data_IF_948803013092
#
_entry.id   IF_948803013092
#
_cell.length_a   1.000
_cell.length_b   1.000
_cell.length_c   1.000
_cell.angle_alpha   90.00
_cell.angle_beta   90.00
_cell.angle_gamma   90.00
#
_symmetry.space_group_name_H-M   'P 1'
#
loop_
_entity.id
_entity.type
_entity.pdbx_description
1 polymer ?
#
# COMPACT_ATOMS: atom_id res chain seq x y z
N UNK A 1 22.54 -12.80 42.06
CA UNK A 1 21.53 -12.56 42.83
C UNK A 1 21.03 -10.78 42.87
N UNK A 2 19.66 -10.89 42.71
CA UNK A 2 19.03 -9.60 42.44
C UNK A 2 19.71 -8.47 43.76
N UNK A 3 20.33 -8.76 45.07
CA UNK A 3 21.11 -8.00 45.93
C UNK A 3 22.09 -7.44 45.57
N UNK A 4 23.00 -8.12 44.47
CA UNK A 4 24.40 -7.99 44.40
C UNK A 4 24.50 -6.30 44.34
N UNK A 5 24.24 -5.75 43.14
CA UNK A 5 24.26 -4.25 43.30
C UNK A 5 22.88 -3.27 43.13
N UNK A 6 22.89 -2.10 43.33
CA UNK A 6 21.46 -1.53 43.22
C UNK A 6 21.57 -1.03 41.71
N UNK A 7 20.28 -1.06 40.96
CA UNK A 7 20.18 -0.41 39.68
C UNK A 7 20.90 1.06 39.77
N UNK A 8 20.54 2.12 40.39
CA UNK A 8 20.37 2.69 40.42
C UNK A 8 20.50 3.58 41.78
N UNK A 9 22.39 4.57 42.42
CA UNK A 9 22.42 4.76 43.38
C UNK A 9 21.46 6.43 43.62
N UNK A 10 21.90 6.80 44.65
CA UNK A 10 21.04 7.98 45.36
C UNK A 10 21.77 9.05 44.83
N UNK A 11 22.93 8.76 44.37
CA UNK A 11 23.80 9.91 43.61
C UNK A 11 23.33 9.97 42.10
N UNK A 12 22.29 9.42 41.30
CA UNK A 12 22.12 9.04 39.76
C UNK A 12 23.17 8.27 39.31
N UNK A 13 24.41 7.57 40.10
CA UNK A 13 24.79 6.55 39.08
C UNK A 13 24.16 5.36 39.43
N UNK A 14 24.80 4.52 37.95
CA UNK A 14 24.37 3.14 38.05
C UNK A 14 24.97 2.17 38.51
N UNK A 15 24.77 1.62 39.24
CA UNK A 15 24.85 0.49 40.13
C UNK A 15 25.96 -0.56 38.60
N UNK A 16 27.07 -1.18 39.55
CA UNK A 16 27.95 -1.79 38.73
C UNK A 16 28.55 -3.21 39.70
N UNK A 17 28.59 -4.56 38.85
CA UNK A 17 29.07 -6.01 39.78
C UNK A 17 30.09 -5.70 39.53
N UNK A 18 31.16 -5.88 40.77
CA UNK A 18 32.60 -6.66 40.80
C UNK A 18 32.41 -7.65 41.83
N UNK A 19 32.73 -8.82 41.68
CA UNK A 19 34.17 -9.06 41.23
C UNK A 19 34.16 -9.64 39.36
N UNK A 20 35.52 -10.24 38.88
CA UNK A 20 36.04 -9.78 37.73
C UNK A 20 35.32 -11.39 36.81
N UNK A 21 34.83 -12.02 37.61
CA UNK A 21 34.55 -13.49 37.05
C UNK A 21 33.19 -13.64 37.14
N UNK A 22 32.75 -13.26 37.97
CA UNK A 22 30.76 -12.85 37.54
C UNK A 22 30.42 -11.68 36.40
N UNK A 23 30.46 -12.16 35.56
CA UNK A 23 29.64 -10.37 34.55
C UNK A 23 28.34 -10.52 34.85
N UNK A 24 27.77 -10.57 35.76
CA UNK A 24 26.59 -9.55 36.51
C UNK A 24 26.19 -8.20 35.43
N UNK A 25 25.36 -8.24 34.55
CA UNK A 25 25.09 -7.40 34.04
C UNK A 25 24.09 -6.33 34.66
N UNK A 26 23.88 -4.98 35.24
CA UNK A 26 23.19 -4.09 35.24
C UNK A 26 21.80 -3.86 34.07
N UNK A 27 20.96 -5.01 34.43
CA UNK A 27 19.64 -5.08 33.31
C UNK A 27 18.99 -3.78 33.02
N UNK A 28 18.84 -2.81 34.49
CA UNK A 28 18.20 -1.68 34.29
C UNK A 28 18.94 -0.36 33.51
N UNK A 29 20.67 -0.80 32.91
CA UNK A 29 21.40 0.01 32.84
C UNK A 29 21.31 -0.20 31.25
N UNK A 30 21.17 -1.55 30.67
CA UNK A 30 21.38 -2.36 29.65
C UNK A 30 19.95 -1.38 29.18
N UNK A 31 19.22 -1.70 29.78
CA UNK A 31 17.63 -1.12 29.51
C UNK A 31 17.23 0.20 28.85
N UNK A 32 18.15 0.75 29.81
CA UNK A 32 18.14 2.32 29.98
C UNK A 32 18.97 3.06 28.66
N UNK A 33 20.43 2.48 28.16
CA UNK A 33 21.09 2.26 27.14
C UNK A 33 20.95 1.95 26.00
N UNK A 34 19.65 0.60 26.03
CA UNK A 34 19.51 0.30 25.09
C UNK A 34 18.92 1.39 24.19
N UNK A 35 19.34 1.85 22.85
CA UNK A 35 19.05 2.72 21.83
C UNK A 35 17.16 3.13 21.60
N UNK A 36 16.55 3.63 21.50
CA UNK A 36 15.56 3.71 21.17
C UNK A 36 15.55 3.38 19.38
N UNK A 37 14.88 2.56 18.90
CA UNK A 37 14.38 1.78 17.46
C UNK A 37 13.12 2.79 17.26
N UNK A 38 13.20 3.66 16.34
CA UNK A 38 11.97 4.57 15.51
C UNK A 38 11.27 3.64 14.15
N UNK A 39 10.61 3.25 13.58
CA UNK A 39 9.78 2.68 12.82
C UNK A 39 8.72 3.85 12.65
N UNK A 40 9.35 4.57 11.23
CA UNK A 40 7.84 5.70 10.49
C UNK A 40 7.75 4.80 8.89
N UNK A 41 6.36 4.88 9.19
CA UNK A 41 5.36 4.46 8.14
C UNK A 41 4.83 5.88 7.35
N UNK A 42 5.50 5.95 6.26
CA UNK A 42 4.94 6.85 5.23
C UNK A 42 3.59 6.37 4.72
N UNK A 43 2.30 6.87 4.39
CA UNK A 43 1.54 6.04 3.26
C UNK A 43 0.96 7.69 2.71
N UNK A 44 0.94 7.51 1.13
CA UNK A 44 0.05 8.51 0.14
C UNK A 44 -0.59 7.61 -0.57
N UNK A 45 -2.02 8.43 -0.68
CA UNK A 45 -2.47 7.62 -1.29
C UNK A 45 -3.16 9.07 -2.30
N UNK A 46 -3.28 8.97 -3.64
CA UNK A 46 -3.69 10.86 -4.26
C UNK A 46 -4.35 9.70 -5.80
N UNK A 47 -5.45 10.45 -5.63
CA UNK A 47 -6.62 10.02 -6.79
C UNK A 47 -7.21 11.36 -7.67
N UNK A 48 -6.43 11.25 -8.95
CA UNK A 48 -6.92 12.23 -9.93
C UNK A 48 -7.97 11.97 -11.11
N UNK A 49 -8.94 12.69 -11.03
CA UNK A 49 -10.18 12.20 -11.82
C UNK A 49 -10.21 13.31 -12.26
N UNK A 50 -10.37 13.32 -14.24
CA UNK A 50 -11.05 14.35 -15.24
C UNK A 50 -12.53 13.68 -15.83
N UNK A 51 -13.24 15.00 -15.76
CA UNK A 51 -14.19 14.14 -16.28
C UNK A 51 -14.28 15.49 -17.35
N UNK A 52 -14.77 15.10 -18.85
CA UNK A 52 -15.15 16.18 -19.97
C UNK A 52 -16.09 15.69 -20.82
N UNK A 53 -16.58 16.82 -20.95
CA UNK A 53 -18.45 16.71 -21.58
C UNK A 53 -17.38 17.15 -22.89
N UNK A 54 -17.90 16.20 -23.93
CA UNK A 54 -17.17 16.67 -25.25
C UNK A 54 -18.20 16.66 -26.22
N UNK A 55 -19.59 17.74 -26.09
CA UNK A 55 -20.59 17.39 -26.68
C UNK A 55 -20.52 18.44 -28.02
N UNK A 56 -19.17 19.11 -27.83
CA UNK A 56 -18.33 19.84 -29.20
C UNK A 56 -17.96 19.51 -30.07
N UNK A 57 -17.81 18.21 -30.24
CA UNK A 57 -17.35 17.09 -31.10
C UNK A 57 -18.68 16.60 -31.12
N UNK A 58 -19.27 15.64 -30.10
CA UNK A 58 -20.44 14.77 -31.02
C UNK A 58 -21.91 15.03 -29.99
N UNK A 59 -23.12 15.41 -29.65
CA UNK A 59 -23.42 14.87 -28.62
C UNK A 59 -24.05 13.60 -27.96
N UNK A 60 -23.54 13.56 -26.59
CA UNK A 60 -23.82 12.45 -25.37
C UNK A 60 -22.29 11.45 -25.92
N UNK A 61 -21.27 12.33 -26.01
CA UNK A 61 -19.73 11.78 -25.67
C UNK A 61 -19.36 12.68 -24.67
N UNK A 62 -18.91 11.73 -23.59
CA UNK A 62 -18.03 11.88 -22.55
C UNK A 62 -16.46 11.49 -22.66
N UNK A 63 -15.47 11.73 -21.84
CA UNK A 63 -14.43 11.33 -21.16
C UNK A 63 -14.18 11.20 -20.24
N UNK A 64 -13.81 10.48 -19.57
CA UNK A 64 -13.09 10.29 -17.89
C UNK A 64 -11.52 9.80 -18.49
N UNK A 65 -10.79 10.52 -17.73
CA UNK A 65 -9.51 9.83 -16.87
C UNK A 65 -9.45 9.96 -15.50
N UNK A 66 -9.13 8.78 -15.10
CA UNK A 66 -8.34 8.61 -13.71
C UNK A 66 -6.89 8.06 -13.54
N UNK A 67 -6.57 8.91 -12.64
CA UNK A 67 -5.29 8.53 -11.81
C UNK A 67 -4.71 8.20 -10.87
N UNK A 68 -4.64 7.31 -9.92
CA UNK A 68 -4.63 6.87 -8.95
C UNK A 68 -3.26 6.18 -8.77
N UNK A 69 -2.19 7.01 -7.42
CA UNK A 69 -1.21 6.17 -6.95
C UNK A 69 -0.78 5.83 -5.25
N UNK A 70 -1.16 4.79 -5.28
CA UNK A 70 -0.58 4.73 -3.71
C UNK A 70 0.92 4.24 -3.49
N UNK A 71 1.30 5.08 -2.51
CA UNK A 71 2.99 4.41 -1.76
C UNK A 71 2.77 4.42 -0.57
N UNK A 72 3.22 3.69 -0.07
CA UNK A 72 4.28 3.30 1.18
C UNK A 72 5.88 3.42 1.38
N UNK A 73 5.92 4.03 2.36
CA UNK A 73 7.48 4.08 2.53
C UNK A 73 7.56 3.95 4.11
N UNK A 74 8.96 2.86 4.20
CA UNK A 74 9.36 2.89 5.89
C UNK A 74 10.55 2.94 6.18
N UNK A 75 10.58 3.92 6.84
CA UNK A 75 12.37 4.15 7.65
C UNK A 75 12.19 3.49 8.74
N UNK A 76 13.34 2.53 9.04
CA UNK A 76 13.78 1.75 10.36
C UNK A 76 15.32 2.79 11.06
N UNK A 77 15.47 2.62 12.29
CA UNK A 77 16.67 2.72 13.07
C UNK A 77 16.91 3.93 12.91
N UNK A 78 16.15 4.96 12.52
CA UNK A 78 16.38 6.36 12.98
C UNK A 78 16.19 6.58 14.39
N UNK A 79 17.28 6.94 15.10
CA UNK A 79 17.72 6.99 16.47
C UNK A 79 18.48 8.32 16.87
N UNK A 80 17.85 9.05 18.22
CA UNK A 80 19.47 9.10 18.97
C UNK A 80 19.52 8.33 20.46
N UNK A 81 20.51 8.16 20.47
CA UNK A 81 21.14 8.06 21.77
C UNK A 81 22.24 9.19 22.26
N UNK A 82 21.07 9.35 23.45
CA UNK A 82 21.79 10.38 24.05
C UNK A 82 21.79 10.10 26.02
N UNK A 83 21.39 8.76 26.34
CA UNK A 83 21.67 8.56 27.27
C UNK A 83 22.62 7.87 28.07
N UNK A 84 23.82 8.53 27.31
CA UNK A 84 25.31 8.51 27.08
C UNK A 84 25.43 9.31 27.69
N UNK A 85 25.27 11.09 28.03
CA UNK A 85 25.46 12.07 28.74
C UNK A 85 26.04 11.85 30.21
N UNK A 86 26.86 11.90 31.00
CA UNK A 86 27.24 11.97 32.55
C UNK A 86 26.88 10.53 33.22
N UNK A 87 27.25 9.51 32.28
CA UNK A 87 27.61 8.37 33.17
C UNK A 87 29.01 8.22 33.93
N UNK A 88 29.08 8.33 34.99
CA UNK A 88 30.22 8.16 35.79
C UNK A 88 29.92 6.87 36.16
N UNK A 89 30.97 5.90 35.92
CA UNK A 89 30.68 4.66 36.83
C UNK A 89 31.12 4.84 37.98
N UNK A 90 30.68 4.03 39.03
CA UNK A 90 30.56 3.46 40.53
C UNK A 90 30.63 2.51 40.90
N UNK A 91 31.96 2.27 41.19
CA UNK A 91 31.91 0.58 42.09
C UNK A 91 31.94 0.62 43.59
N UNK A 92 31.32 0.02 44.08
CA UNK A 92 31.09 -0.41 45.47
C UNK A 92 32.12 -1.56 45.47
N UNK A 93 32.74 -1.36 46.86
CA UNK A 93 33.46 -2.80 47.24
C UNK A 93 33.00 -3.67 48.18
N UNK A 94 32.67 -4.61 47.84
CA UNK A 94 31.61 -5.30 48.96
C UNK A 94 31.96 -5.71 49.95
N UNK A 95 33.55 -5.80 50.17
CA UNK A 95 33.87 -6.04 51.63
C UNK A 95 34.01 -4.96 52.79
N UNK A 96 33.93 -3.51 51.97
CA UNK A 96 33.94 -2.51 52.70
C UNK A 96 32.90 -1.22 53.07
N UNK A 97 31.58 -1.26 51.69
CA UNK A 97 30.58 -0.96 50.69
C UNK A 97 31.08 0.83 50.40
N UNK A 98 32.47 0.60 50.30
CA UNK A 98 33.18 2.23 49.94
C UNK A 98 33.12 2.12 48.25
N UNK A 99 32.38 3.18 48.13
CA UNK A 99 32.13 3.71 47.14
C UNK A 99 33.42 4.64 46.08
N UNK A 100 33.48 4.34 45.01
CA UNK A 100 35.19 4.09 44.00
C UNK A 100 34.40 4.76 42.78
N UNK A 101 34.69 6.05 42.47
CA UNK A 101 34.55 6.43 41.49
C UNK A 101 35.45 6.38 40.19
N UNK A 102 35.28 6.03 39.75
CA UNK A 102 36.29 5.68 38.62
C UNK A 102 36.08 6.79 37.39
N UNK A 103 37.03 8.18 37.34
CA UNK A 103 37.11 8.66 35.99
C UNK A 103 37.77 7.38 34.87
N UNK A 104 37.01 7.75 33.64
CA UNK A 104 37.25 6.84 32.77
C UNK A 104 38.64 7.29 32.07
N UNK A 105 39.50 6.83 32.72
CA UNK A 105 40.98 7.43 32.48
C UNK A 105 40.73 6.16 30.72
N UNK A 106 41.11 6.93 29.67
CA UNK A 106 41.61 6.53 28.50
C UNK A 106 43.05 5.05 28.49
N UNK A 107 42.36 4.36 29.32
CA UNK A 107 43.47 3.30 29.59
C UNK A 107 44.11 2.16 28.25
N UNK A 108 45.39 2.18 28.48
CA UNK A 108 45.74 0.80 27.97
C UNK A 108 45.88 0.08 29.09
N UNK A 109 44.98 -1.28 29.02
CA UNK A 109 44.86 -1.98 29.71
C UNK A 109 43.48 -2.95 30.10
N UNK A 110 43.70 -4.37 30.66
CA UNK A 110 42.17 -5.46 30.90
C UNK A 110 41.36 -4.32 31.39
N UNK A 111 41.30 -3.44 32.05
CA UNK A 111 39.92 -2.27 32.63
C UNK A 111 39.71 -1.61 31.11
N UNK A 112 39.96 -2.07 30.17
CA UNK A 112 39.34 -1.14 28.56
C UNK A 112 38.10 -1.25 28.53
N UNK A 113 37.31 -1.94 29.20
CA UNK A 113 35.84 -2.72 29.61
C UNK A 113 35.15 -1.22 29.46
N UNK A 114 36.02 0.07 30.21
CA UNK A 114 35.16 1.18 30.09
C UNK A 114 35.38 1.71 29.19
N UNK A 115 34.56 1.65 28.50
CA UNK A 115 34.42 2.19 27.07
C UNK A 115 33.50 4.03 27.44
N UNK A 116 34.27 4.61 27.47
CA UNK A 116 33.46 6.04 27.54
C UNK A 116 31.73 6.06 26.15
N UNK A 117 30.63 6.42 27.38
CA UNK A 117 29.57 6.44 26.28
C UNK A 117 29.10 7.51 25.49
N UNK A 118 29.60 7.52 24.14
CA UNK A 118 29.64 8.71 23.83
C UNK A 118 28.04 8.96 22.91
N UNK A 119 27.75 9.91 23.05
CA UNK A 119 26.17 10.45 22.04
C UNK A 119 26.61 9.83 21.05
N UNK A 120 25.53 9.06 20.34
CA UNK A 120 25.72 8.73 19.35
C UNK A 120 24.26 8.54 18.17
N UNK A 121 24.22 8.96 17.22
CA UNK A 121 22.98 8.68 16.50
C UNK A 121 22.94 7.46 15.30
N UNK A 122 21.51 6.65 15.27
CA UNK A 122 21.84 5.92 13.71
C UNK A 122 21.47 6.82 12.88
N UNK A 123 22.25 6.53 11.90
CA UNK A 123 20.89 6.52 10.60
C UNK A 123 19.82 6.32 10.45
N UNK A 124 18.88 6.60 9.90
CA UNK A 124 17.65 5.92 9.51
C UNK A 124 17.82 5.02 7.86
N UNK A 125 17.38 4.04 7.87
CA UNK A 125 17.77 2.87 7.12
C UNK A 125 16.00 2.63 6.05
N UNK A 126 16.08 2.85 4.84
CA UNK A 126 14.52 2.72 3.86
C UNK A 126 14.31 1.09 4.29
N UNK A 127 13.21 0.59 4.96
CA UNK A 127 12.99 -0.61 4.46
C UNK A 127 12.40 -1.28 3.28
N UNK A 128 13.09 -1.44 2.05
CA UNK A 128 12.54 -1.83 0.44
C UNK A 128 11.70 -3.29 1.08
N UNK A 129 12.08 -3.75 2.00
CA UNK A 129 10.87 -4.93 1.71
C UNK A 129 9.93 -4.73 2.19
N UNK A 130 9.27 -3.60 2.84
CA UNK A 130 7.92 -3.32 3.66
C UNK A 130 7.68 -2.02 2.47
N UNK A 131 8.00 -1.34 1.75
CA UNK A 131 7.85 -0.83 0.39
C UNK A 131 6.80 -0.91 -1.21
N UNK A 132 5.78 -0.33 -0.72
CA UNK A 132 4.76 -0.83 -1.53
C UNK A 132 4.51 0.45 -2.47
N UNK A 133 4.14 0.54 -3.63
CA UNK A 133 4.14 1.17 -4.98
C UNK A 133 3.06 0.62 -5.51
N UNK A 134 1.71 1.67 -5.97
CA UNK A 134 0.58 0.82 -6.64
C UNK A 134 0.18 2.43 -7.56
N UNK A 135 0.50 2.14 -9.41
CA UNK A 135 0.60 3.38 -10.00
C UNK A 135 -0.80 2.91 -10.85
N UNK A 136 -1.79 3.28 -10.84
CA UNK A 136 -3.62 2.83 -11.63
C UNK A 136 -4.01 4.40 -12.70
N UNK A 137 -3.82 3.78 -13.68
CA UNK A 137 -4.68 4.99 -14.87
C UNK A 137 -5.51 4.60 -15.26
N UNK A 138 -6.53 5.08 -16.15
CA UNK A 138 -7.64 4.89 -17.17
C UNK A 138 -8.01 5.58 -17.80
N UNK A 139 -8.95 5.33 -18.94
CA UNK A 139 -9.14 6.40 -19.74
C UNK A 139 -10.39 5.63 -20.38
N UNK A 140 -11.36 6.25 -20.35
CA UNK A 140 -12.69 6.14 -20.67
C UNK A 140 -13.44 7.19 -21.40
N UNK A 141 -14.27 6.33 -22.93
CA UNK A 141 -14.81 7.29 -23.51
C UNK A 141 -16.61 6.59 -23.40
N UNK A 142 -17.76 7.66 -23.16
CA UNK A 142 -19.07 6.49 -22.88
C UNK A 142 -19.61 7.69 -24.18
N UNK A 143 -20.31 7.07 -24.94
CA UNK A 143 -21.20 8.18 -25.77
C UNK A 143 -22.68 7.57 -25.42
N UNK A 144 -23.30 7.96 -26.13
CA UNK A 144 -25.29 7.68 -25.55
C UNK A 144 -25.91 9.09 -26.28
N UNK A 145 -26.57 8.70 -27.68
CA UNK A 145 -27.53 8.74 -28.18
C UNK A 145 -28.92 8.21 -28.75
N UNK A 146 -30.03 9.24 -28.66
CA UNK A 146 -31.15 8.94 -29.35
C UNK A 146 -31.11 9.88 -30.72
N UNK A 147 -31.72 8.63 -31.40
CA UNK A 147 -31.87 9.13 -32.93
C UNK A 147 -33.48 8.17 -33.20
N UNK A 148 -34.30 9.50 -32.72
CA UNK A 148 -35.84 8.93 -32.57
C UNK A 148 -36.09 7.86 -31.94
N UNK A 149 -36.60 6.32 -32.83
CA UNK A 149 -36.66 5.42 -32.12
C UNK A 149 -35.58 4.34 -31.76
N UNK A 150 -34.29 4.79 -32.42
CA UNK A 150 -32.84 4.49 -32.13
C UNK A 150 -32.24 4.86 -30.80
N UNK A 151 -31.90 4.07 -29.98
CA UNK A 151 -30.87 4.19 -28.60
C UNK A 151 -29.29 3.68 -28.88
N UNK A 152 -28.20 4.19 -29.25
CA UNK A 152 -27.15 3.84 -29.10
C UNK A 152 -26.57 4.33 -28.00
N UNK A 153 -25.83 2.75 -26.91
CA UNK A 153 -24.70 3.53 -26.30
C UNK A 153 -23.16 2.94 -26.29
N UNK A 154 -22.29 3.41 -26.39
CA UNK A 154 -21.05 2.89 -26.40
C UNK A 154 -20.11 3.48 -25.42
N UNK A 155 -19.42 2.15 -24.83
CA UNK A 155 -18.31 2.31 -23.88
C UNK A 155 -16.89 1.72 -24.65
N UNK A 156 -15.95 2.68 -24.39
CA UNK A 156 -14.73 2.23 -24.29
C UNK A 156 -13.79 2.66 -23.12
N UNK A 157 -13.07 1.77 -22.26
CA UNK A 157 -12.04 1.70 -21.34
C UNK A 157 -10.91 0.95 -21.72
N UNK A 158 -10.04 1.96 -21.56
CA UNK A 158 -8.75 1.80 -21.86
C UNK A 158 -8.02 1.51 -20.04
N UNK A 159 -7.03 0.23 -18.99
CA UNK A 159 -6.82 0.93 -17.95
C UNK A 159 -5.56 0.21 -17.71
N UNK A 160 -4.37 0.61 -16.97
CA UNK A 160 -3.38 -0.16 -16.81
C UNK A 160 -2.73 0.00 -15.10
N UNK A 161 -2.75 -0.78 -14.90
CA UNK A 161 -2.19 -1.46 -13.24
C UNK A 161 -0.49 -1.45 -13.05
N UNK A 162 0.07 -1.06 -12.55
CA UNK A 162 1.77 -1.37 -12.29
C UNK A 162 1.83 -1.08 -10.64
N UNK A 163 1.97 -2.68 -9.94
CA UNK A 163 2.11 -2.98 -8.26
C UNK A 163 3.91 -3.07 -8.19
N UNK A 164 3.86 -2.86 -7.50
CA UNK A 164 5.58 -3.28 -6.80
C UNK A 164 5.47 -3.42 -5.33
N UNK A 165 5.53 -4.59 -4.58
CA UNK A 165 6.33 -4.98 -3.18
C UNK A 165 7.25 -5.21 -2.62
N UNK A 166 7.47 -4.27 -2.19
CA UNK A 166 9.34 -4.59 -1.44
C UNK A 166 10.21 -4.24 -3.04
N UNK A 167 11.12 -5.42 -3.34
CA UNK A 167 11.80 -6.04 -4.22
C UNK A 167 11.51 -6.30 -5.29
N UNK A 168 10.32 -7.01 -5.08
CA UNK A 168 9.96 -7.80 -6.47
C UNK A 168 9.93 -7.14 -7.59
N UNK A 169 9.66 -7.86 -8.67
CA UNK A 169 8.93 -7.26 -9.86
C UNK A 169 7.89 -7.31 -9.72
N UNK A 170 7.75 -5.71 -10.54
CA UNK A 170 6.33 -5.08 -10.66
C UNK A 170 5.52 -5.98 -11.27
N UNK A 171 4.28 -6.29 -11.01
CA UNK A 171 3.03 -6.50 -11.55
C UNK A 171 2.46 -5.59 -12.26
N UNK A 172 2.47 -6.15 -13.41
CA UNK A 172 1.87 -5.48 -14.73
C UNK A 172 0.23 -5.75 -15.06
N UNK A 173 -0.33 -5.42 -15.53
CA UNK A 173 -2.25 -5.58 -15.82
C UNK A 173 -2.61 -4.74 -16.50
N UNK A 174 -2.92 -4.89 -18.26
CA UNK A 174 -3.61 -3.74 -19.20
C UNK A 174 -4.67 -4.84 -19.47
N UNK A 175 -5.97 -3.79 -19.36
CA UNK A 175 -7.35 -4.20 -19.83
C UNK A 175 -7.94 -3.42 -20.56
N UNK A 176 -8.06 -3.53 -22.14
CA UNK A 176 -8.79 -2.99 -22.40
C UNK A 176 -10.64 -3.34 -22.79
N UNK A 177 -11.62 -3.00 -22.62
CA UNK A 177 -13.08 -2.76 -22.38
C UNK A 177 -13.77 -2.31 -23.13
N UNK A 178 -14.36 -2.68 -23.94
CA UNK A 178 -15.87 -2.30 -24.44
C UNK A 178 -16.93 -2.77 -24.57
N UNK A 179 -17.67 -1.72 -24.29
CA UNK A 179 -19.30 -2.19 -25.03
C UNK A 179 -19.96 -1.10 -25.71
N UNK A 180 -20.91 -1.97 -26.57
CA UNK A 180 -22.09 -1.32 -27.62
C UNK A 180 -23.25 -1.84 -27.08
N UNK A 181 -24.22 -1.45 -26.78
CA UNK A 181 -25.50 -1.52 -27.03
C UNK A 181 -26.39 -0.17 -28.06
N UNK A 182 -27.45 -1.74 -28.53
CA UNK A 182 -28.45 -0.88 -29.51
C UNK A 182 -29.82 -1.12 -29.24
N UNK A 183 -30.43 -0.31 -29.44
CA UNK A 183 -31.77 -0.61 -28.41
C UNK A 183 -32.67 0.20 -30.07
N UNK A 184 -34.16 -0.56 -30.57
CA UNK A 184 -34.74 -0.10 -31.31
C UNK A 184 -36.58 -0.07 -30.66
N UNK A 185 -36.71 1.12 -30.81
CA UNK A 185 -37.91 1.10 -30.58
C UNK A 185 -38.65 0.61 -29.06
N UNK A 186 -37.58 -0.10 -27.85
CA UNK A 186 -37.61 -0.54 -27.05
C UNK A 186 -38.08 -1.82 -27.19
N UNK A 187 -38.15 -2.44 -28.37
CA UNK A 187 -38.20 -3.68 -28.79
C UNK A 187 -37.37 -4.73 -29.06
N UNK A 188 -36.25 -4.51 -29.97
CA UNK A 188 -34.67 -4.75 -30.33
C UNK A 188 -34.02 -4.53 -29.71
N UNK A 189 -33.02 -5.62 -29.02
CA UNK A 189 -32.22 -5.37 -27.94
C UNK A 189 -30.87 -5.78 -28.61
N UNK A 190 -29.83 -5.40 -28.97
CA UNK A 190 -28.27 -5.70 -29.14
C UNK A 190 -27.51 -5.30 -28.09
N UNK A 191 -26.38 -6.71 -27.70
CA UNK A 191 -25.00 -5.84 -26.64
C UNK A 191 -24.30 -6.91 -27.14
N UNK A 192 -23.10 -6.06 -27.20
CA UNK A 192 -21.88 -6.57 -27.26
C UNK A 192 -20.86 -6.40 -26.56
N UNK A 193 -20.18 -7.11 -25.88
CA UNK A 193 -19.32 -6.64 -24.74
C UNK A 193 -17.90 -7.60 -25.35
N UNK A 194 -16.63 -7.27 -24.81
CA UNK A 194 -15.31 -7.68 -24.92
C UNK A 194 -14.59 -6.82 -24.40
N UNK A 195 -13.80 -7.65 -24.00
CA UNK A 195 -12.44 -7.45 -23.19
C UNK A 195 -11.32 -8.27 -23.80
N UNK A 196 -10.13 -6.99 -23.57
CA UNK A 196 -8.84 -7.66 -23.92
C UNK A 196 -7.97 -7.54 -22.84
N UNK A 197 -7.73 -8.59 -22.27
CA UNK A 197 -6.80 -8.63 -20.87
C UNK A 197 -5.38 -8.82 -21.07
N UNK A 198 -4.78 -8.13 -20.70
CA UNK A 198 -2.59 -8.85 -20.32
C UNK A 198 -2.52 -8.55 -18.83
N UNK A 199 -1.81 -9.59 -18.69
CA UNK A 199 -0.95 -10.11 -17.56
C UNK A 199 0.30 -10.59 -18.01
N UNK A 200 1.33 -9.59 -16.96
CA UNK A 200 2.78 -10.27 -16.75
C UNK A 200 3.04 -11.89 -16.39
N UNK A 201 2.37 -12.10 -15.65
CA UNK A 201 1.91 -13.80 -15.28
C UNK A 201 2.43 -14.42 -16.69
N UNK A 202 2.30 -13.97 -17.83
CA UNK A 202 1.77 -14.75 -18.72
C UNK A 202 3.21 -15.00 -19.45
N UNK A 203 3.61 -15.55 -20.15
CA UNK A 203 4.52 -15.39 -21.58
C UNK A 203 4.03 -15.08 -22.43
N UNK A 204 5.29 -13.90 -23.06
CA UNK A 204 5.01 -12.91 -24.33
C UNK A 204 3.86 -13.35 -24.96
N UNK A 205 3.83 -14.22 -25.85
CA UNK A 205 2.97 -14.65 -26.65
C UNK A 205 1.49 -14.90 -26.38
N UNK A 206 1.54 -15.01 -24.93
CA UNK A 206 0.35 -15.68 -24.62
C UNK A 206 -0.11 -14.61 -23.44
N UNK A 207 0.44 -13.45 -23.44
CA UNK A 207 0.11 -12.63 -22.13
C UNK A 207 -1.04 -11.82 -22.37
N UNK A 208 -1.78 -11.60 -23.75
CA UNK A 208 -3.03 -11.25 -23.96
C UNK A 208 -4.09 -12.04 -24.27
N UNK A 209 -5.23 -11.82 -24.04
CA UNK A 209 -6.74 -13.02 -24.35
C UNK A 209 -8.09 -11.96 -24.82
N UNK A 210 -8.16 -12.38 -25.56
CA UNK A 210 -9.86 -11.38 -25.90
C UNK A 210 -11.25 -12.00 -25.29
N UNK A 211 -12.38 -11.55 -25.14
CA UNK A 211 -12.80 -11.82 -24.14
C UNK A 211 -14.62 -11.72 -24.65
N UNK A 212 -15.21 -11.76 -26.24
CA UNK A 212 -16.31 -11.68 -26.59
C UNK A 212 -17.11 -11.93 -25.78
N UNK A 213 -18.40 -10.90 -25.86
CA UNK A 213 -19.84 -11.81 -25.14
C UNK A 213 -21.13 -10.47 -26.43
N UNK A 214 -22.12 -11.55 -26.51
CA UNK A 214 -22.93 -11.37 -27.06
C UNK A 214 -24.99 -11.43 -26.16
N UNK A 215 -25.28 -10.40 -26.56
CA UNK A 215 -26.93 -10.42 -26.38
C UNK A 215 -27.69 -9.67 -27.29
N UNK A 216 -28.72 -10.84 -27.27
CA UNK A 216 -30.02 -10.17 -28.72
C UNK A 216 -31.17 -10.49 -27.42
N UNK A 217 -32.14 -9.40 -27.24
CA UNK A 217 -33.14 -9.20 -26.77
C UNK A 217 -34.31 -9.06 -27.70
N UNK A 218 -35.43 -9.65 -27.34
CA UNK A 218 -36.79 -8.93 -28.32
C UNK A 218 -38.08 -8.82 -27.14
N UNK A 219 -38.48 -7.70 -27.25
CA UNK A 219 -39.64 -7.55 -26.00
C UNK A 219 -40.85 -7.54 -27.15
N UNK A 220 -41.18 -9.06 -27.14
CA UNK A 220 -42.34 -9.50 -27.72
C UNK A 220 -43.72 -8.46 -27.18
N UNK A 221 -43.57 -8.69 -25.96
CA UNK A 221 -45.09 -7.60 -25.26
C UNK A 221 -45.63 -6.32 -26.42
N UNK A 222 -44.33 -5.81 -26.68
CA UNK A 222 -43.90 -4.26 -27.52
C UNK A 222 -44.64 -4.50 -29.17
N UNK A 223 -44.48 -5.40 -29.64
CA UNK A 223 -45.20 -5.79 -30.94
C UNK A 223 -46.20 -5.38 -31.36
N UNK A 224 -46.62 -4.73 -31.81
CA UNK A 224 -48.16 -4.14 -32.57
C UNK A 224 -49.31 -5.07 -32.57
N UNK A 225 -49.13 -6.37 -32.68
CA UNK A 225 -50.07 -7.77 -33.02
C UNK A 225 -50.15 -8.26 -31.60
N UNK A 226 -49.42 -8.46 -30.38
CA UNK A 226 -49.74 -8.64 -29.20
C UNK A 226 -49.66 -7.70 -28.23
N UNK A 227 -49.49 -6.26 -28.47
CA UNK A 227 -50.18 -5.26 -27.71
C UNK A 227 -51.54 -4.88 -27.80
N UNK A 228 -52.26 -5.53 -28.96
CA UNK A 228 -53.38 -5.33 -29.63
C UNK A 228 -54.19 -6.65 -29.15
N UNK A 229 -54.05 -7.17 -29.21
CA UNK A 229 -54.77 -9.27 -29.24
C UNK A 229 -54.82 -8.88 -27.88
N UNK A 230 -53.45 -8.87 -26.88
CA UNK A 230 -53.20 -9.85 -25.72
C UNK A 230 -52.88 -8.57 -24.30
N UNK A 231 -53.83 -8.20 -24.42
CA UNK A 231 -54.40 -7.00 -23.52
C UNK A 231 -53.64 -7.52 -21.57
N UNK A 232 -53.78 -8.78 -21.26
CA UNK A 232 -53.70 -9.70 -20.13
C UNK A 232 -51.82 -9.44 -19.90
N UNK A 233 -51.51 -9.58 -20.97
CA UNK A 233 -49.69 -9.41 -21.15
C UNK A 233 -48.84 -8.16 -21.15
N UNK A 234 -48.51 -7.96 -19.63
CA UNK A 234 -48.16 -6.95 -19.27
C UNK A 234 -46.54 -6.23 -20.14
N UNK A 235 -45.03 -7.82 -19.95
CA UNK A 235 -44.43 -8.23 -20.08
C UNK A 235 -43.89 -9.42 -21.05
N UNK A 236 -43.79 -9.61 -21.98
CA UNK A 236 -42.92 -10.33 -22.46
C UNK A 236 -41.63 -10.60 -23.16
N UNK A 237 -40.52 -10.86 -22.64
CA UNK A 237 -39.32 -10.63 -23.48
C UNK A 237 -38.32 -11.92 -23.46
N UNK A 238 -38.19 -12.06 -24.84
CA UNK A 238 -36.98 -13.23 -25.07
C UNK A 238 -35.55 -12.86 -24.94
N UNK A 239 -34.15 -13.22 -24.36
CA UNK A 239 -33.08 -13.30 -24.43
C UNK A 239 -32.60 -13.73 -25.02
N UNK A 240 -31.57 -14.11 -25.45
CA UNK A 240 -30.33 -15.14 -25.97
C UNK A 240 -29.24 -14.29 -25.49
N UNK A 241 -28.16 -14.94 -25.49
CA UNK A 241 -26.50 -14.53 -24.89
C UNK A 241 -25.88 -16.08 -24.84
N UNK A 242 -25.10 -15.25 -25.80
CA UNK A 242 -22.91 -16.12 -25.16
C UNK A 242 -21.84 -15.41 -24.89
#
# INVERSE_FOLDING_TARGET
>A
APDAMRPIYSNGMWGWYQPRDADVPNSVYKLAVAGSEKRTTTKMTSDFILEQDLHMLTKGLKFKANFSMDYTFVENKRGVNDMYHNSQRMWVRPDTGEIILEQPELGTGLDAIINPIYWEHQAGSVNTGATYRKLYYSMQMDYTRNFGKHEVTALALFSRLKEASGSVFPIYREDWVFRLTYNYAMRYFFETNGAYNGSEKFGPDYRFAFFPSFSLGWMISEEKIVKNNLKFLDMLKLRASW
#
